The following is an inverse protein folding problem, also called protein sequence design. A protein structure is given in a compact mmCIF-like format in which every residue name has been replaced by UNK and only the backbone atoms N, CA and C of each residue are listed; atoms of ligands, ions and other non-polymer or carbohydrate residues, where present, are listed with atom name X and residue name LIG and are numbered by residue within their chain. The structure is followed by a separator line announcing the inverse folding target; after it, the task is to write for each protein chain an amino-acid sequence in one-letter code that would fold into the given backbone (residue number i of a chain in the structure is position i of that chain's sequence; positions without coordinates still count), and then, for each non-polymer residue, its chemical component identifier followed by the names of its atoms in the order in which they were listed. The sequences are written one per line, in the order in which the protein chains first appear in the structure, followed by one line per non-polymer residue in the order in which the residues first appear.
data_IF_731355934100
#
_entry.id   IF_731355934100
#
_cell.length_a   1.000
_cell.length_b   1.000
_cell.length_c   1.000
_cell.angle_alpha   90.00
_cell.angle_beta   90.00
_cell.angle_gamma   90.00
#
_symmetry.space_group_name_H-M   'P 1'
#
loop_
_entity.id
_entity.type
_entity.pdbx_description
1 polymer ?
#
# COMPACT_ATOMS: atom_id res chain seq x y z
N UNK A 1 20.02 10.56 -22.49
CA UNK A 1 19.65 10.03 -21.30
C UNK A 1 20.99 9.32 -21.37
N UNK A 2 21.57 9.79 -20.34
CA UNK A 2 22.78 9.43 -19.66
C UNK A 2 22.67 8.10 -18.98
N UNK A 3 23.49 7.01 -18.84
CA UNK A 3 23.45 6.30 -18.15
C UNK A 3 23.24 6.11 -16.59
N UNK A 4 23.86 7.37 -15.91
CA UNK A 4 23.14 7.49 -14.55
C UNK A 4 21.55 8.15 -14.45
N UNK A 5 20.74 8.88 -14.96
CA UNK A 5 19.36 9.27 -15.20
C UNK A 5 18.66 7.68 -15.56
N UNK A 6 19.20 7.14 -16.22
CA UNK A 6 18.02 5.58 -16.60
C UNK A 6 18.49 4.62 -15.30
N UNK A 7 20.03 4.88 -14.52
CA UNK A 7 19.77 4.05 -13.53
C UNK A 7 18.74 4.40 -12.36
N UNK A 8 19.06 5.86 -12.04
CA UNK A 8 18.03 6.73 -11.69
C UNK A 8 16.41 6.73 -11.34
N UNK A 9 15.98 6.37 -12.54
CA UNK A 9 14.41 5.87 -13.11
C UNK A 9 14.54 4.70 -12.86
N UNK A 10 15.25 3.94 -13.27
CA UNK A 10 14.99 1.79 -12.66
C UNK A 10 14.76 2.02 -11.46
N UNK A 11 15.80 2.53 -10.18
CA UNK A 11 15.53 2.73 -8.96
C UNK A 11 14.49 3.13 -8.12
N UNK A 12 13.99 4.32 -8.83
CA UNK A 12 12.90 5.44 -8.66
C UNK A 12 11.64 4.36 -9.13
N UNK A 13 11.64 3.74 -9.88
CA UNK A 13 10.50 2.67 -10.27
C UNK A 13 10.99 1.80 -8.92
N UNK A 14 11.76 1.13 -9.02
CA UNK A 14 11.33 -0.22 -7.65
C UNK A 14 11.53 0.23 -6.64
N UNK A 15 11.47 1.08 -6.19
CA UNK A 15 10.78 1.98 -5.12
C UNK A 15 9.59 1.52 -4.69
N UNK A 16 8.72 1.95 -5.85
CA UNK A 16 7.08 1.90 -5.86
C UNK A 16 6.78 0.26 -6.10
N UNK A 17 6.93 -0.35 -7.49
CA UNK A 17 7.59 -2.10 -7.87
C UNK A 17 7.64 -2.90 -6.56
N UNK A 18 8.74 -2.81 -5.66
CA UNK A 18 8.71 -3.60 -4.91
C UNK A 18 8.06 -3.89 -3.25
N UNK A 19 6.94 -2.73 -3.45
CA UNK A 19 5.53 -3.39 -2.94
C UNK A 19 4.76 -4.31 -3.11
N UNK A 20 5.15 -4.72 -4.32
CA UNK A 20 4.59 -6.21 -5.05
C UNK A 20 4.58 -6.91 -4.04
N UNK A 21 5.83 -7.11 -3.25
CA UNK A 21 6.49 -8.04 -2.73
C UNK A 21 5.41 -8.70 -1.53
N UNK A 22 4.37 -7.96 -0.96
CA UNK A 22 3.32 -8.00 0.29
C UNK A 22 2.10 -8.65 -1.10
N UNK A 23 2.37 -8.61 -2.46
CA UNK A 23 1.17 -10.08 -2.64
C UNK A 23 1.54 -11.26 -2.36
N UNK A 24 2.78 -11.67 -1.84
CA UNK A 24 3.31 -12.75 -1.66
C UNK A 24 3.67 -13.19 0.09
N UNK A 25 3.98 -11.78 0.37
CA UNK A 25 4.42 -11.31 1.62
C UNK A 25 3.45 -11.01 3.20
N UNK A 26 2.68 -10.73 2.30
CA UNK A 26 1.57 -10.15 3.19
C UNK A 26 2.18 -8.41 3.56
N UNK A 27 1.41 -7.72 4.44
CA UNK A 27 1.82 -6.66 4.76
C UNK A 27 2.94 -6.11 5.38
N UNK A 28 4.11 -7.17 5.28
CA UNK A 28 5.02 -7.18 5.74
C UNK A 28 5.85 -6.69 3.98
N UNK A 29 5.48 -7.05 3.22
CA UNK A 29 6.66 -7.06 1.41
C UNK A 29 5.69 -5.80 1.20
N UNK A 30 4.89 -5.31 1.60
CA UNK A 30 4.47 -3.84 1.18
C UNK A 30 5.20 -3.15 1.58
N UNK A 31 5.69 -3.11 2.95
CA UNK A 31 6.73 -1.83 3.54
C UNK A 31 8.40 -2.38 3.44
N UNK A 32 8.45 -3.74 3.75
CA UNK A 32 9.93 -4.03 3.39
C UNK A 32 10.57 -3.94 2.23
N UNK A 33 9.73 -4.14 0.98
CA UNK A 33 10.02 -3.98 -0.60
C UNK A 33 10.54 -2.57 -1.27
N UNK A 34 10.12 -1.55 -0.53
CA UNK A 34 10.22 -0.53 -0.68
C UNK A 34 11.54 0.58 0.10
N UNK A 35 11.79 -0.13 1.62
CA UNK A 35 12.45 0.22 2.32
C UNK A 35 13.32 -0.20 1.84
N UNK A 36 13.90 -1.73 1.38
CA UNK A 36 15.12 -2.18 1.16
C UNK A 36 15.39 -2.17 -0.32
N UNK A 37 14.38 -1.86 -1.20
CA UNK A 37 15.37 -0.83 -2.65
C UNK A 37 15.96 0.44 -1.64
N UNK A 38 15.45 1.49 -1.16
CA UNK A 38 15.42 2.46 -1.03
C UNK A 38 16.48 2.19 -0.04
N UNK A 39 17.19 1.77 0.79
CA UNK A 39 18.47 1.86 1.85
C UNK A 39 19.36 1.15 0.98
N UNK A 40 19.76 0.37 -0.28
CA UNK A 40 20.65 -0.19 -1.09
C UNK A 40 21.35 0.94 -1.53
N UNK A 41 20.07 1.59 -2.55
CA UNK A 41 20.83 3.17 -3.51
C UNK A 41 20.67 4.49 -2.81
N UNK A 42 20.09 5.27 -1.95
CA UNK A 42 20.35 5.69 -0.99
C UNK A 42 21.50 6.61 -1.02
N UNK A 43 22.72 5.74 -0.95
CA UNK A 43 23.73 6.30 -0.84
C UNK A 43 24.66 6.47 -1.86
N UNK A 44 24.41 6.35 -2.99
CA UNK A 44 24.73 5.96 -4.42
C UNK A 44 23.76 6.99 -5.45
N UNK A 45 22.52 7.21 -5.28
CA UNK A 45 21.64 7.75 -5.72
C UNK A 45 21.06 8.38 -5.39
N UNK A 46 21.45 9.89 -4.62
CA UNK A 46 20.49 10.39 -3.64
C UNK A 46 19.02 10.84 -4.17
N UNK A 47 18.99 11.18 -5.58
CA UNK A 47 17.81 11.47 -6.12
C UNK A 47 16.37 10.39 -5.91
N UNK A 48 17.02 9.07 -5.51
CA UNK A 48 16.08 8.51 -5.79
C UNK A 48 15.43 8.36 -4.13
N UNK A 49 15.86 9.12 -3.20
CA UNK A 49 14.67 9.34 -2.29
C UNK A 49 13.65 10.10 -1.85
N UNK A 50 12.99 10.95 -2.75
CA UNK A 50 11.84 10.90 -3.19
C UNK A 50 10.65 10.09 -2.81
N UNK A 51 11.17 9.33 -4.03
CA UNK A 51 10.70 8.25 -4.59
C UNK A 51 10.48 7.07 -3.67
N UNK A 52 11.44 6.91 -2.91
CA UNK A 52 11.90 5.63 -1.89
C UNK A 52 10.60 6.25 -0.53
N UNK A 53 10.95 7.81 0.07
CA UNK A 53 9.93 8.64 1.14
C UNK A 53 8.49 8.26 0.53
N UNK A 54 8.10 8.57 -0.71
CA UNK A 54 6.77 8.56 -0.93
C UNK A 54 6.12 7.13 -1.13
N UNK A 55 6.95 6.25 -1.65
CA UNK A 55 6.59 4.69 -1.71
C UNK A 55 6.47 4.45 -0.12
N UNK A 56 7.27 4.70 0.59
CA UNK A 56 6.93 3.63 2.29
C UNK A 56 5.83 4.90 2.86
N UNK A 57 5.66 6.10 2.83
CA UNK A 57 4.92 6.83 2.93
C UNK A 57 3.16 6.48 2.79
N UNK A 58 2.99 5.84 1.35
CA UNK A 58 2.21 5.41 1.17
C UNK A 58 1.75 3.87 1.88
N UNK A 59 2.55 2.91 1.39
CA UNK A 59 2.26 1.63 2.35
C UNK A 59 1.95 1.55 3.70
N UNK A 60 2.54 2.63 4.49
CA UNK A 60 2.24 2.70 6.17
C UNK A 60 0.66 3.51 5.99
N UNK A 61 0.48 3.98 5.31
CA UNK A 61 -0.84 4.90 4.83
C UNK A 61 -1.87 3.62 4.62
N UNK A 62 -1.78 2.87 3.84
CA UNK A 62 -2.22 1.49 3.83
C UNK A 62 -2.58 0.54 4.58
N UNK A 63 -1.18 0.46 5.14
CA UNK A 63 -1.72 -0.68 6.57
C UNK A 63 -2.36 0.15 7.27
N UNK A 64 -2.40 1.52 7.67
CA UNK A 64 -3.01 1.95 8.90
C UNK A 64 -4.34 1.60 8.89
N UNK A 65 -4.80 2.09 7.25
CA UNK A 65 -6.48 2.00 7.01
C UNK A 65 -6.53 0.57 6.94
N UNK A 66 -5.72 -0.85 6.54
CA UNK A 66 -5.89 -1.72 7.25
C UNK A 66 -6.12 -2.16 8.55
N UNK A 67 -5.18 -1.54 9.23
CA UNK A 67 -5.48 -2.06 10.68
C UNK A 67 -7.05 -1.87 11.26
N UNK A 68 -7.37 -0.60 10.95
CA UNK A 68 -8.25 -0.29 11.80
C UNK A 68 -9.50 -0.85 11.09
N UNK A 69 -9.67 -0.92 9.66
CA UNK A 69 -10.46 -1.73 9.03
C UNK A 69 -10.76 -3.07 9.42
N UNK A 70 -9.58 -4.14 9.78
CA UNK A 70 -9.43 -5.23 10.46
C UNK A 70 -9.85 -5.32 11.88
N UNK A 71 -9.83 -4.39 12.69
CA UNK A 71 -10.30 -3.82 13.82
C UNK A 71 -11.54 -3.90 13.90
N UNK A 72 -12.12 -3.25 13.02
CA UNK A 72 -13.68 -3.03 13.07
C UNK A 72 -14.56 -4.13 12.36
N UNK A 73 -13.41 -5.27 11.41
CA UNK A 73 -14.57 -5.99 11.21
C UNK A 73 -14.67 -7.12 12.31
N UNK A 74 -13.26 -7.31 12.66
CA UNK A 74 -13.10 -7.97 14.06
C UNK A 74 -14.07 -7.59 15.01
N UNK A 75 -14.28 -6.40 15.11
CA UNK A 75 -15.77 -5.74 16.14
C UNK A 75 -17.27 -6.19 15.94
N UNK A 76 -17.41 -5.99 14.39
CA UNK A 76 -18.46 -6.64 13.99
C UNK A 76 -19.04 -8.04 13.44
N UNK A 77 -17.45 -8.79 13.93
CA UNK A 77 -18.01 -10.30 13.79
C UNK A 77 -18.55 -10.46 15.33
N UNK A 78 -17.59 -10.18 16.33
CA UNK A 78 -17.72 -10.20 17.63
C UNK A 78 -19.15 -10.22 18.07
N UNK A 79 -19.53 -8.72 17.91
CA UNK A 79 -20.72 -8.57 18.11
C UNK A 79 -22.06 -9.11 17.81
N UNK A 80 -21.64 -9.84 16.18
CA UNK A 80 -22.92 -10.71 15.64
C UNK A 80 -23.04 -11.86 16.47
N UNK A 81 -21.86 -12.49 16.85
CA UNK A 81 -21.63 -13.57 17.76
C UNK A 81 -22.26 -13.41 18.86
N UNK A 82 -22.73 -12.72 19.58
CA UNK A 82 -22.79 -12.14 21.05
C UNK A 82 -24.74 -12.14 20.77
N UNK A 83 -25.39 -11.93 19.13
CA UNK A 83 -26.82 -11.52 19.14
C UNK A 83 -26.77 -13.21 17.93
N UNK A 84 -26.96 -14.70 18.49
CA UNK A 84 -27.32 -15.87 17.83
C UNK A 84 -28.26 -15.42 16.77
N UNK A 85 -29.59 -14.48 16.72
CA UNK A 85 -30.51 -14.18 15.64
C UNK A 85 -29.47 -13.33 14.99
N UNK A 86 -28.57 -12.54 14.68
CA UNK A 86 -28.46 -11.51 13.81
C UNK A 86 -27.49 -12.03 12.41
N UNK A 87 -26.88 -13.33 12.29
CA UNK A 87 -26.51 -14.04 11.68
C UNK A 87 -26.64 -13.81 10.44
N UNK A 88 -28.00 -15.01 10.28
CA UNK A 88 -28.90 -15.24 9.22
C UNK A 88 -29.78 -14.06 8.69
N UNK A 89 -29.82 -12.94 8.77
CA UNK A 89 -30.13 -11.99 8.11
C UNK A 89 -29.43 -11.65 7.29
N UNK A 90 -30.45 -11.95 5.94
CA UNK A 90 -29.50 -10.52 4.65
C UNK A 90 -28.97 -9.58 4.96
N UNK A 91 -29.61 -8.49 6.00
CA UNK A 91 -28.77 -7.04 6.31
C UNK A 91 -27.49 -7.76 6.95
N UNK A 92 -26.93 -8.24 7.52
CA UNK A 92 -25.73 -8.90 8.52
C UNK A 92 -24.63 -8.96 6.97
N UNK A 93 -24.93 -9.72 5.75
CA UNK A 93 -24.13 -9.99 4.74
C UNK A 93 -23.62 -8.44 4.02
N UNK A 94 -24.86 -7.74 4.08
CA UNK A 94 -24.80 -6.18 3.35
C UNK A 94 -23.89 -5.33 4.36
N UNK A 95 -23.80 -5.36 5.72
CA UNK A 95 -23.33 -4.45 6.29
C UNK A 95 -22.54 -5.02 7.06
N UNK A 96 -22.24 -6.10 7.89
CA UNK A 96 -21.25 -6.55 8.94
C UNK A 96 -19.83 -7.12 8.89
N UNK A 97 -19.73 -8.10 7.71
CA UNK A 97 -18.96 -8.75 7.35
C UNK A 97 -18.56 -8.96 5.75
N UNK A 98 -19.23 -9.30 4.88
CA UNK A 98 -18.89 -8.93 3.70
C UNK A 98 -19.12 -7.82 3.45
N UNK A 99 -19.96 -6.74 3.40
CA UNK A 99 -19.25 -5.47 2.63
C UNK A 99 -18.00 -4.89 3.02
N UNK A 100 -17.84 -4.88 4.54
CA UNK A 100 -16.20 -4.23 4.74
C UNK A 100 -14.95 -5.30 4.15
N UNK A 101 -15.11 -6.45 4.12
CA UNK A 101 -14.58 -7.18 3.28
C UNK A 101 -14.06 -6.92 1.61
N UNK A 102 -15.75 -6.33 1.06
CA UNK A 102 -15.38 -6.37 -0.41
C UNK A 102 -14.79 -4.65 -0.41
N UNK A 103 -15.52 -3.92 0.64
CA UNK A 103 -14.24 -2.45 0.88
C UNK A 103 -13.03 -2.49 1.10
N UNK A 104 -12.18 -3.01 1.89
CA UNK A 104 -11.10 -3.61 1.92
C UNK A 104 -10.25 -4.10 0.55
N UNK A 105 -11.09 -5.02 0.01
CA UNK A 105 -10.18 -5.20 -1.35
C UNK A 105 -10.61 -4.25 -2.28
N UNK A 106 -11.13 -3.60 -2.83
CA UNK A 106 -11.23 -2.25 -3.37
C UNK A 106 -10.35 -1.59 -3.10
N UNK A 107 -9.90 -0.89 -1.57
CA UNK A 107 -8.79 -0.02 -1.47
C UNK A 107 -7.17 -0.90 -1.60
N UNK A 108 -7.53 -2.25 -1.32
CA UNK A 108 -5.91 -2.52 -1.63
C UNK A 108 -5.86 -2.74 -3.08
N UNK A 109 -6.77 -3.07 -3.80
CA UNK A 109 -6.59 -3.06 -5.72
C UNK A 109 -6.59 -1.59 -6.22
N UNK A 110 -7.00 -0.60 -5.71
CA UNK A 110 -6.78 1.02 -5.77
C UNK A 110 -5.24 1.01 -5.23
N UNK A 111 -4.83 0.75 -4.62
CA UNK A 111 -3.50 0.36 -4.11
C UNK A 111 -2.89 0.12 -4.81
N UNK A 112 -2.44 -1.20 -5.40
CA UNK A 112 -1.89 -1.90 -5.66
C UNK A 112 -2.02 -0.73 -7.67
N UNK A 113 -2.93 -0.37 -7.99
CA UNK A 113 -2.97 0.38 -9.00
C UNK A 113 -1.95 1.47 -9.05
N UNK A 114 -2.25 2.29 -8.21
CA UNK A 114 -1.33 3.39 -7.83
C UNK A 114 -0.07 2.96 -7.55
N UNK A 115 0.22 2.00 -7.03
CA UNK A 115 1.81 1.70 -7.09
C UNK A 115 2.50 1.41 -8.10
N UNK A 116 1.07 0.74 -9.22
CA UNK A 116 1.90 0.49 -10.57
C UNK A 116 2.06 1.50 -11.44
N UNK A 117 0.88 2.46 -11.13
CA UNK A 117 1.40 3.90 -11.76
C UNK A 117 2.56 4.78 -11.49
N UNK A 118 2.38 5.04 -10.20
CA UNK A 118 3.42 5.39 -9.83
C UNK A 118 5.26 5.07 -9.74
N UNK A 119 5.39 3.39 -10.12
CA UNK A 119 6.09 2.76 -10.69
C UNK A 119 6.47 3.28 -12.14
N UNK A 120 5.53 3.34 -13.31
CA UNK A 120 5.20 3.82 -14.36
C UNK A 120 5.79 4.87 -14.59
N UNK A 121 5.29 6.59 -14.18
CA UNK A 121 5.64 7.53 -13.79
C UNK A 121 7.20 7.89 -13.42
N UNK A 122 7.66 7.09 -12.62
CA UNK A 122 9.08 7.16 -11.88
C UNK A 122 10.11 6.56 -12.96
N UNK A 123 9.72 5.83 -13.61
CA UNK A 123 10.43 5.05 -14.61
C UNK A 123 10.57 6.20 -16.35
N UNK A 124 9.45 7.03 -16.13
CA UNK A 124 9.21 8.23 -16.80
C UNK A 124 9.93 9.57 -16.96
N UNK A 125 10.95 9.51 -15.63
CA UNK A 125 11.50 10.48 -15.06
C UNK A 125 10.62 11.62 -14.05
N UNK A 126 9.45 11.07 -13.97
CA UNK A 126 8.19 11.68 -13.03
C UNK A 126 7.94 11.37 -11.92
N UNK A 127 7.88 12.41 -11.42
CA UNK A 127 7.71 12.14 -9.73
C UNK A 127 5.72 11.91 -9.14
N UNK A 128 5.74 10.46 -8.56
CA UNK A 128 4.18 10.82 -8.46
C UNK A 128 4.15 11.13 -6.74
N UNK A 129 3.18 12.05 -6.40
CA UNK A 129 2.34 11.83 -5.32
C UNK A 129 1.52 11.44 -4.67
N UNK A 130 1.43 10.30 -4.02
CA UNK A 130 0.36 9.27 -3.71
C UNK A 130 -0.89 9.87 -3.25
N UNK A 131 -2.23 10.03 -3.62
CA UNK A 131 -3.27 10.94 -3.41
C UNK A 131 -3.77 9.99 -1.64
N UNK A 132 -3.69 10.52 -0.68
CA UNK A 132 -4.28 10.48 0.58
C UNK A 132 -3.48 10.14 1.54
N UNK A 133 -1.89 9.24 0.69
CA UNK A 133 -0.72 9.51 1.61
C UNK A 133 -0.07 10.55 2.68
N UNK A 134 -0.37 9.65 4.07
CA UNK A 134 0.28 10.47 5.14
C UNK A 134 1.92 10.41 4.85
N UNK A 135 2.42 11.50 5.22
CA UNK A 135 3.66 11.98 4.99
C UNK A 135 4.27 11.98 6.21
N UNK A 136 4.92 10.93 6.69
CA UNK A 136 5.79 10.17 8.27
C UNK A 136 7.17 10.67 8.22
N UNK A 137 7.52 10.45 6.89
CA UNK A 137 8.95 10.39 6.28
C UNK A 137 8.88 11.64 5.63
N UNK A 138 9.71 12.71 5.95
CA UNK A 138 10.05 14.11 5.18
C UNK A 138 11.43 14.14 4.37
#
# INVERSE_FOLDING_TARGET
MNSQEQNVRTWAMLCHLSALAGLIFGWLGNILGPLIVWQIKKNELPEIEPYGKEALNFQLTILIINVIASIAFVGTIGAAFGFRHIWRSPFFLLSGGFGLGLIIVIINLAALILAVVAGLKANNGEFYKYPFAIRFIK
#
